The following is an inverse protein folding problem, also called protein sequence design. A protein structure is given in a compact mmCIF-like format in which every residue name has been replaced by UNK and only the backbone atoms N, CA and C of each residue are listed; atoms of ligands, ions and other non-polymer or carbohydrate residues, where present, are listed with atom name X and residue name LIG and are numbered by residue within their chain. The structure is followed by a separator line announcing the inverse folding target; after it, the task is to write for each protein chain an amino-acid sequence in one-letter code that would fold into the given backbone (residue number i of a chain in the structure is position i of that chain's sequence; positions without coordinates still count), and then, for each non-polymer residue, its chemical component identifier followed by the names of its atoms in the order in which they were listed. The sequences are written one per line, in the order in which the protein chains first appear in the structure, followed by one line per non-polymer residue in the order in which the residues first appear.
data_IF_647120779105
#
_entry.id   IF_647120779105
#
_cell.length_a   1.000
_cell.length_b   1.000
_cell.length_c   1.000
_cell.angle_alpha   90.00
_cell.angle_beta   90.00
_cell.angle_gamma   90.00
#
_symmetry.space_group_name_H-M   'P 1'
#
loop_
_entity.id
_entity.type
_entity.pdbx_description
1 polymer ?
#
# COMPACT_ATOMS: atom_id res chain seq x y z
N UNK A 1 31.89 8.67 -11.13
CA UNK A 1 30.84 8.30 -9.72
C UNK A 1 32.13 7.93 -8.82
N UNK A 2 32.12 8.39 -7.71
CA UNK A 2 32.64 8.19 -6.64
C UNK A 2 31.90 7.12 -5.66
N UNK A 3 32.63 5.96 -5.33
CA UNK A 3 32.38 5.07 -4.63
C UNK A 3 31.90 5.44 -3.05
N UNK A 4 32.34 6.40 -2.35
CA UNK A 4 32.37 6.81 -1.06
C UNK A 4 31.27 8.02 -0.86
N UNK A 5 30.76 8.45 -2.23
CA UNK A 5 29.29 9.03 -1.64
C UNK A 5 27.90 8.67 -0.84
N UNK A 6 27.64 9.23 -0.54
CA UNK A 6 26.71 9.04 0.91
C UNK A 6 24.82 9.47 0.36
N UNK A 7 24.51 9.25 0.54
CA UNK A 7 23.40 10.33 0.43
C UNK A 7 22.53 9.64 1.43
N UNK A 8 21.79 10.19 2.32
CA UNK A 8 20.93 10.41 3.05
C UNK A 8 19.40 10.95 3.47
N UNK A 9 18.56 10.24 3.40
CA UNK A 9 16.64 10.47 3.14
C UNK A 9 16.19 10.79 4.43
N UNK A 10 15.40 11.51 4.82
CA UNK A 10 14.58 11.45 6.07
C UNK A 10 13.51 12.42 5.57
N UNK A 11 12.89 12.02 6.73
CA UNK A 11 11.28 12.43 6.82
C UNK A 11 10.72 12.76 8.17
N UNK A 12 9.83 13.55 8.59
CA UNK A 12 9.37 13.71 10.15
C UNK A 12 9.86 12.00 10.68
N UNK A 13 9.30 11.12 10.87
CA UNK A 13 9.47 9.81 11.45
C UNK A 13 9.89 9.28 10.86
N UNK A 14 10.70 9.26 9.40
CA UNK A 14 11.35 8.02 9.04
C UNK A 14 10.65 6.85 8.58
N UNK A 15 9.22 7.03 8.37
CA UNK A 15 8.84 6.15 7.84
C UNK A 15 8.02 6.26 6.23
N UNK A 16 6.42 6.44 6.20
CA UNK A 16 6.47 6.39 4.87
C UNK A 16 6.94 7.06 3.35
N UNK A 17 7.22 8.31 4.36
CA UNK A 17 7.72 9.21 2.81
C UNK A 17 9.49 9.12 2.51
N UNK A 18 10.14 8.35 3.66
CA UNK A 18 11.32 8.13 3.09
C UNK A 18 11.19 6.67 2.43
N UNK A 19 10.47 5.83 3.07
CA UNK A 19 10.50 4.34 2.85
C UNK A 19 10.24 4.26 0.59
N UNK A 20 8.84 5.23 0.33
CA UNK A 20 8.41 5.18 -0.67
C UNK A 20 9.51 5.71 -1.63
N UNK A 21 9.79 6.58 -1.21
CA UNK A 21 11.34 6.64 -2.20
C UNK A 21 12.39 6.32 -2.03
N UNK A 22 12.92 5.80 -0.80
CA UNK A 22 14.18 4.34 -1.01
C UNK A 22 13.28 3.47 -1.86
N UNK A 23 12.47 2.60 -2.16
CA UNK A 23 11.96 1.72 -2.37
C UNK A 23 12.06 1.79 -4.18
N UNK A 24 11.59 2.70 -4.51
CA UNK A 24 11.34 3.78 -6.46
C UNK A 24 12.78 3.86 -6.37
N UNK A 25 13.69 4.21 -5.06
CA UNK A 25 15.17 4.46 -5.84
C UNK A 25 15.78 3.02 -5.68
N UNK A 26 15.44 1.96 -5.25
CA UNK A 26 15.97 0.38 -5.09
C UNK A 26 15.31 0.11 -6.65
N UNK A 27 14.68 0.15 -7.19
CA UNK A 27 13.40 -0.08 -8.26
C UNK A 27 14.28 0.73 -9.56
N UNK A 28 14.99 2.04 -9.56
CA UNK A 28 15.47 2.73 -10.87
C UNK A 28 17.04 2.08 -10.90
N UNK A 29 17.55 1.49 -9.68
CA UNK A 29 19.53 1.25 -9.68
C UNK A 29 19.53 0.02 -9.98
N UNK A 30 18.36 -1.22 -10.35
CA UNK A 30 18.31 -2.13 -10.33
C UNK A 30 19.50 -3.07 -10.31
N UNK A 31 20.92 -2.81 -9.67
CA UNK A 31 21.62 -3.14 -9.09
C UNK A 31 21.17 -4.41 -7.63
N UNK A 32 20.00 -4.07 -6.80
CA UNK A 32 19.71 -4.83 -6.08
C UNK A 32 18.92 -5.76 -6.56
N UNK A 33 18.49 -6.24 -7.88
CA UNK A 33 17.09 -6.99 -7.91
C UNK A 33 15.73 -6.88 -7.94
N UNK A 34 15.72 -5.38 -7.57
CA UNK A 34 14.32 -4.89 -6.93
C UNK A 34 13.24 -4.70 -8.64
N UNK A 35 12.86 -4.86 -9.65
CA UNK A 35 11.91 -5.16 -10.02
C UNK A 35 10.05 -4.77 -9.70
N UNK A 36 10.14 -5.02 -8.69
CA UNK A 36 8.68 -5.08 -7.93
C UNK A 36 8.47 -3.84 -6.71
N UNK A 37 8.27 -2.38 -6.92
CA UNK A 37 8.23 -1.85 -6.05
C UNK A 37 7.41 -2.08 -4.33
N UNK A 38 6.70 -3.15 -4.48
CA UNK A 38 6.27 -3.91 -3.28
C UNK A 38 7.52 -5.11 -2.66
N UNK A 39 7.95 -5.64 -3.28
CA UNK A 39 9.28 -6.28 -2.81
C UNK A 39 10.34 -5.19 -2.30
N UNK A 40 10.14 -4.03 -2.84
CA UNK A 40 11.24 -2.86 -2.78
C UNK A 40 10.67 -2.56 -0.64
N UNK A 41 9.65 -2.00 -1.07
CA UNK A 41 9.18 -1.85 0.34
C UNK A 41 9.46 -2.69 1.44
N UNK A 42 8.85 -4.06 0.84
CA UNK A 42 9.08 -5.45 2.21
C UNK A 42 10.69 -5.19 2.53
N UNK A 43 11.34 -5.12 1.83
CA UNK A 43 12.67 -4.98 1.62
C UNK A 43 13.22 -4.07 2.71
N UNK A 44 13.26 -2.54 2.66
CA UNK A 44 12.86 -1.76 3.43
C UNK A 44 12.22 -1.78 4.91
N UNK A 45 11.09 -2.54 5.21
CA UNK A 45 10.53 -2.83 5.86
C UNK A 45 10.99 -3.56 6.72
N UNK A 46 11.89 -4.92 6.39
CA UNK A 46 12.33 -5.58 7.03
C UNK A 46 13.54 -4.87 7.59
N UNK A 47 14.07 -4.03 6.87
CA UNK A 47 15.29 -3.39 7.65
C UNK A 47 14.96 -2.33 8.75
N UNK A 48 13.97 -1.72 8.68
CA UNK A 48 13.25 -1.10 9.68
C UNK A 48 12.73 -1.45 10.91
N UNK A 49 12.38 -2.77 10.49
CA UNK A 49 11.76 -4.28 11.73
C UNK A 49 9.81 -3.40 11.74
N UNK A 50 9.71 -3.10 10.49
CA UNK A 50 8.06 -2.79 10.56
C UNK A 50 7.51 -3.15 9.59
N UNK A 51 6.34 -4.31 9.30
CA UNK A 51 5.43 -4.05 8.64
C UNK A 51 4.93 -3.13 7.27
N UNK A 52 4.75 -3.72 6.22
CA UNK A 52 4.64 -2.19 5.20
C UNK A 52 3.31 -1.45 5.68
N UNK A 53 2.41 -2.09 6.19
CA UNK A 53 0.85 -1.63 6.47
C UNK A 53 1.35 -0.66 7.59
N UNK A 54 2.32 -0.34 8.42
CA UNK A 54 2.37 0.26 9.26
C UNK A 54 3.79 1.22 9.01
N UNK A 55 4.34 0.77 8.19
CA UNK A 55 5.41 1.76 7.59
C UNK A 55 5.11 2.53 6.46
N UNK A 56 3.71 2.06 5.25
CA UNK A 56 3.31 3.27 4.36
C UNK A 56 1.59 2.80 4.53
N UNK A 57 1.13 3.86 3.68
CA UNK A 57 -0.45 3.77 3.20
C UNK A 57 -0.51 3.76 1.81
N UNK A 58 -1.86 3.21 1.43
CA UNK A 58 -2.03 2.61 0.45
C UNK A 58 -1.44 3.54 -0.83
N UNK A 59 -1.78 5.05 -0.87
CA UNK A 59 -1.62 6.11 -2.05
C UNK A 59 0.00 5.94 -1.33
N UNK A 60 0.91 5.40 -0.74
CA UNK A 60 2.23 5.78 -0.98
C UNK A 60 2.81 4.83 -2.04
N UNK A 61 2.41 3.47 -1.80
CA UNK A 61 2.28 1.73 -2.42
C UNK A 61 1.78 2.42 -3.82
N UNK A 62 1.26 3.08 -4.39
CA UNK A 62 0.69 3.59 -5.62
C UNK A 62 1.38 4.44 -6.21
N UNK A 63 1.93 4.70 -5.42
CA UNK A 63 3.31 6.60 -6.31
C UNK A 63 4.34 5.26 -6.36
N UNK A 64 5.02 4.42 -5.30
CA UNK A 64 6.10 3.57 -6.08
C UNK A 64 5.53 2.42 -7.04
N UNK A 65 4.45 2.06 -7.24
CA UNK A 65 3.72 1.71 -8.72
C UNK A 65 4.07 2.42 -9.61
N UNK A 66 3.36 3.45 -9.60
CA UNK A 66 3.84 4.69 -10.63
C UNK A 66 4.81 4.94 -11.46
N UNK A 67 6.07 5.05 -10.20
CA UNK A 67 7.29 5.27 -10.71
C UNK A 67 8.36 4.26 -11.29
N UNK A 68 7.62 2.79 -10.81
CA UNK A 68 8.24 1.58 -11.34
C UNK A 68 7.61 1.66 -13.24
N UNK A 69 6.16 2.12 -13.31
CA UNK A 69 6.05 1.62 -14.77
C UNK A 69 6.26 2.78 -15.70
N UNK A 70 6.66 4.06 -15.03
CA UNK A 70 7.36 4.74 -15.83
C UNK A 70 9.10 4.45 -16.21
N UNK A 71 9.35 3.71 -15.19
CA UNK A 71 10.62 2.95 -16.12
C UNK A 71 10.58 1.86 -16.79
N UNK A 72 9.55 1.41 -16.93
CA UNK A 72 9.00 0.39 -17.65
C UNK A 72 8.41 1.55 -18.69
N UNK A 73 8.80 2.76 -19.13
CA UNK A 73 8.71 3.36 -20.19
C UNK A 73 6.85 3.91 -20.33
N UNK A 74 6.01 3.78 -19.23
CA UNK A 74 4.32 3.68 -19.27
C UNK A 74 5.02 5.92 -19.03
N UNK A 75 4.12 6.61 -19.81
CA UNK A 75 3.80 8.33 -19.77
C UNK A 75 2.69 8.05 -19.07
N UNK A 76 2.74 9.03 -18.40
CA UNK A 76 1.12 9.90 -17.49
C UNK A 76 0.54 10.38 -18.86
N UNK A 77 -1.14 9.83 -18.43
CA UNK A 77 -1.90 10.86 -19.22
C UNK A 77 -2.08 11.89 -19.12
N UNK A 78 -0.74 12.53 -20.25
CA UNK A 78 -1.14 13.85 -21.02
C UNK A 78 -2.20 14.92 -21.18
N UNK A 79 -3.66 14.33 -21.43
CA UNK A 79 -4.50 15.39 -22.01
C UNK A 79 -5.58 15.73 -20.62
N UNK A 80 -6.13 16.60 -20.36
CA UNK A 80 -6.75 17.09 -19.70
C UNK A 80 -7.95 16.21 -19.29
N UNK A 81 -8.72 15.91 -17.90
CA UNK A 81 -9.44 14.79 -17.31
C UNK A 81 -10.26 15.85 -16.99
N UNK A 82 -12.08 15.80 -17.01
CA UNK A 82 -12.82 15.94 -16.27
C UNK A 82 -13.63 14.56 -15.43
N UNK A 83 -13.59 15.22 -14.34
CA UNK A 83 -13.58 14.08 -13.17
C UNK A 83 -15.78 14.66 -13.29
N UNK A 84 -16.56 13.36 -14.48
CA UNK A 84 -17.68 13.67 -14.50
C UNK A 84 -18.55 12.65 -13.15
N UNK A 85 -18.26 11.46 -12.16
CA UNK A 85 -19.36 11.19 -11.55
C UNK A 85 -18.00 10.05 -10.62
N UNK A 86 -18.05 10.16 -9.52
CA UNK A 86 -17.93 9.22 -8.64
C UNK A 86 -19.15 7.80 -8.14
N UNK A 87 -18.56 7.23 -8.62
CA UNK A 87 -19.50 5.42 -8.10
C UNK A 87 -18.83 4.88 -6.52
N UNK A 88 -19.99 4.78 -5.49
CA UNK A 88 -19.40 4.11 -4.28
C UNK A 88 -20.32 2.98 -4.03
N UNK A 89 -19.58 1.82 -4.36
CA UNK A 89 -20.62 0.23 -4.33
C UNK A 89 -21.45 0.32 -3.24
N UNK A 90 -20.67 1.01 -1.83
CA UNK A 90 -21.91 1.13 -1.24
C UNK A 90 -21.68 2.26 0.05
N UNK A 91 -22.90 2.77 1.01
CA UNK A 91 -22.94 3.97 1.44
C UNK A 91 -22.00 3.81 2.38
N UNK A 92 -21.15 4.59 3.07
CA UNK A 92 -19.82 4.28 4.38
C UNK A 92 -20.73 4.26 5.42
N UNK A 93 -20.75 3.55 6.41
CA UNK A 93 -21.50 3.70 7.51
C UNK A 93 -20.74 4.47 8.39
N UNK A 94 -21.27 5.45 8.32
CA UNK A 94 -20.48 6.72 9.32
C UNK A 94 -21.59 6.89 11.00
N UNK A 95 -21.09 6.65 12.01
CA UNK A 95 -22.21 6.62 13.06
C UNK A 95 -21.95 5.61 14.03
N UNK A 96 -22.15 5.66 14.99
CA UNK A 96 -22.65 4.35 16.11
C UNK A 96 -24.00 3.92 15.83
N UNK A 97 -24.17 2.50 16.00
CA UNK A 97 -25.06 1.96 15.79
C UNK A 97 -26.03 2.58 16.81
N UNK A 98 -27.18 2.70 16.19
CA UNK A 98 -28.60 2.91 16.66
C UNK A 98 -29.00 1.89 18.00
N UNK A 99 -28.66 1.89 19.14
CA UNK A 99 -29.03 0.72 19.82
C UNK A 99 -30.50 0.48 19.50
N UNK A 100 -30.93 -0.97 19.23
CA UNK A 100 -32.27 -1.20 18.49
C UNK A 100 -32.60 -2.04 17.33
N UNK A 101 -31.68 -1.61 16.35
CA UNK A 101 -31.57 -2.60 15.15
C UNK A 101 -31.88 -4.26 15.01
N UNK A 102 -32.95 -4.89 15.08
CA UNK A 102 -33.12 -6.54 15.13
C UNK A 102 -32.59 -7.29 13.58
N UNK A 103 -32.39 -6.52 12.85
CA UNK A 103 -32.74 -7.34 11.29
C UNK A 103 -31.55 -7.24 11.40
N UNK A 104 -30.17 -8.44 11.69
CA UNK A 104 -29.18 -9.66 11.25
C UNK A 104 -29.13 -10.51 12.11
N UNK A 105 -29.12 -11.57 12.12
CA UNK A 105 -29.11 -12.65 12.73
C UNK A 105 -28.29 -13.14 11.38
N UNK A 106 -27.39 -13.07 11.42
CA UNK A 106 -25.85 -13.56 10.51
C UNK A 106 -25.99 -15.40 10.82
N UNK A 107 -26.21 -15.86 9.40
CA UNK A 107 -26.41 -17.23 9.65
C UNK A 107 -24.90 -17.61 10.23
N UNK A 108 -25.35 -18.47 10.99
CA UNK A 108 -24.26 -18.91 12.41
C UNK A 108 -23.53 -20.25 11.54
N UNK A 109 -22.56 -19.86 10.99
CA UNK A 109 -21.42 -21.22 10.28
C UNK A 109 -21.03 -21.66 11.50
N UNK A 110 -21.36 -22.78 11.92
CA UNK A 110 -21.00 -23.22 13.02
C UNK A 110 -21.22 -24.90 12.98
N UNK A 111 -19.99 -25.09 12.02
CA UNK A 111 -20.33 -26.73 11.85
C UNK A 111 -19.29 -26.92 13.27
N UNK A 112 -19.93 -28.15 14.19
CA UNK A 112 -19.27 -28.99 15.51
C UNK A 112 -20.01 -29.96 15.59
N UNK A 113 -18.92 -30.94 15.34
CA UNK A 113 -19.39 -32.26 15.09
C UNK A 113 -20.32 -32.84 16.43
N UNK A 114 -21.13 -34.39 16.33
CA UNK A 114 -21.40 -34.73 17.83
C UNK A 114 -22.16 -35.93 16.76
N UNK A 115 -21.82 -37.03 18.04
CA UNK A 115 -22.17 -38.63 17.07
C UNK A 115 -21.25 -39.20 16.56
N UNK A 116 -20.59 -40.52 17.30
CA UNK A 116 -21.19 -41.07 18.07
C UNK A 116 -20.99 -42.86 17.68
N UNK A 117 -20.41 -43.48 18.87
CA UNK A 117 -19.79 -44.72 18.55
C UNK A 117 -18.47 -45.49 18.17
#
# INVERSE_FOLDING_TARGET
ADPDNVAVLHCLTGRGRTSTVLAAFLCWTGEAGFADPNAALEYVGRCKRLDVETLTIPSQRRYAGYFANMLDGVRPSQPPLLLKRIIMSEAPRFGKRPPGDPKRISPSGGGGGGGGE
#
